data_IF_110879492539
#
_entry.id   IF_110879492539
#
_cell.length_a   1.000
_cell.length_b   1.000
_cell.length_c   1.000
_cell.angle_alpha   90.00
_cell.angle_beta   90.00
_cell.angle_gamma   90.00
#
_symmetry.space_group_name_H-M   'P 1'
#
loop_
_entity.id
_entity.type
_entity.pdbx_description
1 polymer ?
#
# COMPACT_ATOMS: atom_id res chain seq x y z
N UNK A 1 2.83 -14.68 -19.23
CA UNK A 1 2.09 -14.32 -18.37
C UNK A 1 2.41 -13.37 -17.26
N UNK A 2 3.87 -13.79 -17.23
CA UNK A 2 4.22 -12.97 -15.90
C UNK A 2 4.26 -11.58 -15.78
N UNK A 3 4.39 -10.94 -16.95
CA UNK A 3 4.59 -9.20 -17.08
C UNK A 3 3.27 -8.84 -16.26
N UNK A 4 1.99 -9.04 -16.39
CA UNK A 4 0.53 -8.62 -15.47
C UNK A 4 1.06 -8.60 -13.98
N UNK A 5 1.72 -9.57 -13.70
CA UNK A 5 2.13 -10.07 -12.08
C UNK A 5 3.35 -8.90 -11.74
N UNK A 6 3.67 -8.86 -12.39
CA UNK A 6 5.56 -8.00 -12.16
C UNK A 6 4.67 -6.48 -12.18
N UNK A 7 4.12 -6.02 -13.55
CA UNK A 7 3.64 -4.40 -13.51
C UNK A 7 2.41 -4.28 -12.50
N UNK A 8 1.31 -5.59 -11.75
CA UNK A 8 0.75 -4.80 -10.26
C UNK A 8 1.34 -4.91 -9.43
N UNK A 9 2.33 -5.41 -9.22
CA UNK A 9 3.25 -5.73 -7.83
C UNK A 9 3.91 -4.14 -8.04
N UNK A 10 4.77 -3.76 -8.98
CA UNK A 10 4.77 -2.03 -9.14
C UNK A 10 3.84 -1.38 -9.20
N UNK A 11 2.34 -1.41 -9.31
CA UNK A 11 1.73 -0.63 -9.26
C UNK A 11 1.29 -0.15 -7.43
N UNK A 12 1.91 -1.64 -6.90
CA UNK A 12 1.36 -1.81 -5.22
C UNK A 12 2.67 -1.22 -4.64
N UNK A 13 3.64 -1.38 -5.31
CA UNK A 13 4.81 -0.77 -4.54
C UNK A 13 4.87 0.73 -4.70
N UNK A 14 4.40 1.33 -6.02
CA UNK A 14 4.19 2.87 -6.01
C UNK A 14 3.50 3.55 -5.26
N UNK A 15 1.95 2.58 -4.77
CA UNK A 15 1.12 3.11 -4.01
C UNK A 15 1.29 2.94 -2.40
N UNK A 16 2.52 2.03 -2.27
CA UNK A 16 2.90 1.86 -0.71
C UNK A 16 3.62 3.14 -0.25
N UNK A 17 4.52 3.14 -1.61
CA UNK A 17 5.43 4.25 -1.04
C UNK A 17 4.46 5.67 -0.99
N UNK A 18 3.94 5.92 -1.81
CA UNK A 18 3.23 7.20 -1.97
C UNK A 18 1.90 7.07 -0.40
N UNK A 19 1.80 6.17 0.26
CA UNK A 19 1.12 5.90 1.27
C UNK A 19 2.27 5.98 2.26
N UNK A 20 2.88 6.14 2.55
CA UNK A 20 4.01 6.13 3.50
C UNK A 20 4.56 7.67 3.08
N UNK A 21 4.81 8.28 2.37
CA UNK A 21 4.87 9.76 2.24
C UNK A 21 3.68 10.52 3.01
N UNK A 22 2.93 10.16 2.52
CA UNK A 22 1.21 10.92 3.24
C UNK A 22 1.50 10.70 4.83
N UNK A 23 1.75 9.41 5.51
CA UNK A 23 2.01 9.67 6.79
C UNK A 23 3.14 10.05 7.19
N UNK A 24 4.54 10.30 6.47
CA UNK A 24 5.40 10.93 7.27
C UNK A 24 5.03 12.37 7.63
N UNK A 25 4.12 12.75 6.40
CA UNK A 25 3.62 14.42 6.54
C UNK A 25 2.76 14.43 7.16
N UNK A 26 1.93 13.16 7.43
CA UNK A 26 1.27 13.51 8.82
C UNK A 26 1.65 13.59 10.57
N UNK A 27 2.72 12.71 10.43
CA UNK A 27 3.42 12.42 11.80
C UNK A 27 4.13 13.68 11.85
N UNK A 28 4.58 14.47 11.10
CA UNK A 28 5.44 15.72 11.37
C UNK A 28 4.17 16.43 12.40
N UNK A 29 2.82 16.60 11.58
CA UNK A 29 1.64 17.58 12.16
C UNK A 29 1.17 16.76 12.97
N UNK A 30 1.08 15.90 13.91
CA UNK A 30 0.17 14.86 14.52
C UNK A 30 -0.01 15.39 15.50
N UNK A 31 -0.62 15.68 16.31
CA UNK A 31 -0.74 15.50 17.94
C UNK A 31 -0.47 14.23 18.50
N UNK A 32 0.46 14.65 20.06
CA UNK A 32 1.06 13.51 20.43
C UNK A 32 0.21 12.16 21.01
N UNK A 33 -0.95 12.51 20.56
CA UNK A 33 -2.05 10.60 21.26
C UNK A 33 -2.48 10.38 19.83
N UNK A 34 -2.12 10.65 19.06
CA UNK A 34 -2.23 9.90 17.63
C UNK A 34 -0.99 9.76 16.97
N UNK A 35 0.42 10.05 17.15
CA UNK A 35 1.54 9.82 17.01
C UNK A 35 1.88 8.56 17.12
N UNK A 36 1.93 7.00 18.15
CA UNK A 36 1.76 5.91 18.27
C UNK A 36 1.26 4.94 16.93
N UNK A 37 -0.17 5.37 16.64
CA UNK A 37 -0.34 5.25 15.78
C UNK A 37 -0.16 5.14 14.31
N UNK A 38 -0.03 6.64 13.73
CA UNK A 38 0.91 6.83 12.70
C UNK A 38 2.10 5.87 12.64
N UNK A 39 2.86 6.47 13.61
CA UNK A 39 4.42 5.23 13.42
C UNK A 39 4.00 4.06 13.23
N UNK A 40 3.34 3.20 13.63
CA UNK A 40 2.90 2.05 13.12
C UNK A 40 2.35 1.51 11.88
N UNK A 41 1.50 2.30 11.31
CA UNK A 41 1.37 2.60 9.93
C UNK A 41 2.50 2.89 9.29
N UNK A 42 3.42 3.46 9.61
CA UNK A 42 4.43 3.79 8.99
C UNK A 42 5.66 2.29 8.82
N UNK A 43 6.32 1.49 9.95
CA UNK A 43 6.61 0.43 9.99
C UNK A 43 6.11 -0.86 9.69
N UNK A 44 4.48 -0.80 9.18
CA UNK A 44 3.51 -1.75 8.85
C UNK A 44 4.51 -1.04 6.99
N UNK A 45 3.74 -0.10 6.63
CA UNK A 45 4.38 0.15 5.18
C UNK A 45 5.44 0.13 4.75
N UNK A 46 6.52 0.50 5.53
CA UNK A 46 8.06 0.39 5.27
C UNK A 46 8.63 -0.74 5.34
N UNK A 47 7.73 -1.97 5.73
CA UNK A 47 8.12 -3.49 5.81
C UNK A 47 7.58 -3.87 4.20
N UNK A 48 6.40 -4.15 3.93
CA UNK A 48 5.53 -4.07 3.01
C UNK A 48 6.48 -3.36 1.50
N UNK A 49 7.29 -2.14 1.54
CA UNK A 49 7.83 -2.03 0.81
C UNK A 49 9.23 -2.26 0.44
N UNK A 50 9.74 -2.73 1.30
CA UNK A 50 10.85 -3.50 1.18
C UNK A 50 10.92 -5.24 0.98
N UNK A 51 10.00 -5.77 1.47
CA UNK A 51 9.34 -6.95 0.66
C UNK A 51 8.96 -6.76 -0.37
N UNK A 52 8.14 -6.05 -1.32
CA UNK A 52 8.21 -5.96 -2.60
C UNK A 52 9.15 -5.95 -3.25
N UNK A 53 9.96 -5.10 -2.78
CA UNK A 53 11.08 -4.46 -3.91
C UNK A 53 12.42 -5.48 -4.22
N UNK A 54 12.53 -6.28 -2.82
CA UNK A 54 12.72 -7.32 -2.84
C UNK A 54 11.97 -8.76 -3.88
N UNK A 55 11.04 -8.78 -3.65
CA UNK A 55 10.45 -9.45 -4.65
C UNK A 55 10.75 -8.92 -6.24
N UNK A 56 10.50 -7.53 -6.95
CA UNK A 56 10.92 -7.26 -7.72
C UNK A 56 12.02 -7.43 -8.08
N UNK A 57 13.21 -6.97 -7.50
CA UNK A 57 14.27 -7.62 -7.86
C UNK A 57 14.81 -8.64 -7.63
N UNK A 58 14.32 -9.84 -6.94
CA UNK A 58 14.11 -11.19 -7.49
C UNK A 58 13.79 -11.69 -8.50
N UNK A 59 12.71 -11.06 -8.77
CA UNK A 59 11.95 -11.23 -10.39
C UNK A 59 12.96 -11.26 -11.96
N UNK A 60 13.41 -9.96 -11.24
CA UNK A 60 14.42 -9.27 -12.60
C UNK A 60 15.36 -10.26 -12.85
N UNK A 61 15.96 -10.57 -11.58
CA UNK A 61 17.26 -11.34 -11.01
C UNK A 61 17.06 -12.64 -12.10
N UNK A 62 15.92 -13.00 -11.84
CA UNK A 62 15.19 -14.71 -12.49
C UNK A 62 15.29 -14.38 -14.47
N UNK A 63 15.34 -12.93 -14.52
CA UNK A 63 15.20 -13.11 -15.92
C UNK A 63 13.23 -12.88 -16.45
N UNK A 64 13.06 -12.60 -15.47
CA UNK A 64 11.41 -12.55 -16.42
C UNK A 64 11.38 -11.15 -16.54
N UNK A 65 10.88 -10.78 -17.93
CA UNK A 65 10.76 -9.50 -18.43
C UNK A 65 10.18 -8.75 -17.88
N UNK A 66 10.26 -7.11 -17.49
CA UNK A 66 9.69 -6.11 -16.90
C UNK A 66 9.49 -5.42 -18.66
N UNK A 67 8.82 -6.11 -19.16
CA UNK A 67 8.13 -5.78 -20.77
C UNK A 67 7.59 -4.43 -20.78
N UNK A 68 7.20 -3.87 -19.62
CA UNK A 68 5.98 -2.53 -19.93
C UNK A 68 5.95 -1.66 -18.80
N UNK A 69 7.10 -0.83 -18.50
CA UNK A 69 7.23 0.11 -17.82
C UNK A 69 6.29 1.53 -18.01
N UNK A 70 5.07 1.15 -18.52
CA UNK A 70 4.01 2.04 -18.63
C UNK A 70 3.74 2.56 -17.65
N UNK A 71 3.76 3.53 -17.15
CA UNK A 71 2.88 4.17 -15.96
C UNK A 71 2.34 4.29 -15.65
N UNK A 72 1.30 3.93 -15.21
CA UNK A 72 0.08 4.35 -14.31
C UNK A 72 -0.14 5.71 -13.56
N UNK A 73 0.23 6.66 -13.63
CA UNK A 73 -0.01 7.44 -12.76
C UNK A 73 -0.97 8.07 -12.17
N UNK A 74 -1.26 7.45 -10.50
CA UNK A 74 -1.87 7.96 -9.36
C UNK A 74 -3.46 8.19 -9.67
N UNK A 75 -4.14 6.81 -9.04
CA UNK A 75 -4.99 6.99 -8.12
C UNK A 75 -4.89 7.31 -6.43
N UNK A 76 -3.43 6.35 -6.23
CA UNK A 76 -3.04 6.70 -4.96
C UNK A 76 -3.03 8.15 -4.21
N UNK A 77 -2.10 8.97 -5.36
CA UNK A 77 -1.55 10.25 -4.78
C UNK A 77 -2.88 11.50 -4.66
N UNK A 78 -4.28 10.91 -4.97
CA UNK A 78 -5.32 11.85 -5.46
C UNK A 78 -5.75 11.32 -3.38
N UNK A 79 -6.09 9.98 -3.12
CA UNK A 79 -6.32 9.80 -2.08
C UNK A 79 -5.76 10.40 -1.12
N UNK A 80 -4.28 10.08 -0.98
CA UNK A 80 -3.75 10.69 0.23
C UNK A 80 -4.05 12.63 0.15
N UNK A 81 -4.04 13.51 -0.81
CA UNK A 81 -4.40 14.63 -0.48
C UNK A 81 -5.84 15.36 0.02
N UNK A 82 -6.84 14.04 0.27
CA UNK A 82 -7.48 14.09 0.89
C UNK A 82 -7.89 13.84 2.13
N UNK A 83 -6.93 13.40 2.72
CA UNK A 83 -6.36 12.59 3.84
C UNK A 83 -5.61 13.99 4.79
N UNK A 84 -4.71 14.75 4.01
CA UNK A 84 -4.03 15.65 4.83
C UNK A 84 -5.00 16.70 4.99
N UNK A 85 -5.85 17.18 4.10
CA UNK A 85 -6.79 18.38 3.90
C UNK A 85 -7.59 18.38 5.10
N UNK A 86 -7.95 17.26 5.37
CA UNK A 86 -8.92 16.67 6.69
C UNK A 86 -8.50 16.94 8.06
N UNK A 87 -7.26 17.26 8.28
CA UNK A 87 -6.89 16.96 9.84
C UNK A 87 -7.09 17.87 10.74
N UNK A 88 -8.59 18.48 10.72
CA UNK A 88 -8.68 19.54 11.72
C UNK A 88 -9.69 19.42 12.48
N UNK A 89 -10.10 17.67 12.91
CA UNK A 89 -10.39 17.45 13.84
C UNK A 89 -10.49 15.50 14.27
N UNK A 90 -11.26 15.42 13.26
CA UNK A 90 -11.00 13.49 13.19
C UNK A 90 -10.08 12.96 12.21
N UNK A 91 -8.89 12.67 12.93
CA UNK A 91 -7.81 12.36 11.90
C UNK A 91 -7.40 10.98 12.00
N UNK A 92 -8.28 9.58 12.65
CA UNK A 92 -8.25 8.56 13.08
C UNK A 92 -9.55 7.25 11.78
N UNK A 93 -10.66 8.11 11.72
CA UNK A 93 -11.56 7.74 10.66
C UNK A 93 -11.08 7.77 9.36
N UNK A 94 -10.35 9.03 9.14
CA UNK A 94 -9.79 9.35 8.20
C UNK A 94 -8.98 8.17 7.32
N UNK A 95 -8.19 8.28 8.45
CA UNK A 95 -6.48 7.03 7.98
C UNK A 95 -7.27 6.15 7.61
N UNK A 96 -7.98 5.42 8.85
CA UNK A 96 -8.63 3.89 8.62
C UNK A 96 -9.35 4.01 7.20
N UNK A 97 -10.31 5.34 6.68
CA UNK A 97 -10.78 5.11 4.93
C UNK A 97 -9.70 4.80 4.04
N UNK A 98 -8.69 5.35 4.91
CA UNK A 98 -7.30 4.62 4.07
C UNK A 98 -7.11 4.02 3.95
N UNK A 99 -6.97 3.43 4.82
CA UNK A 99 -6.39 1.89 4.81
C UNK A 99 -7.47 0.93 4.16
N UNK A 100 -8.73 1.10 4.31
CA UNK A 100 -9.81 0.24 3.95
C UNK A 100 -9.55 0.73 2.03
N UNK A 101 -9.70 2.24 1.76
CA UNK A 101 -8.87 2.04 0.21
C UNK A 101 -7.76 1.34 -0.55
N UNK A 102 -6.84 1.36 0.47
CA UNK A 102 -5.84 0.49 -0.10
C UNK A 102 -5.91 -0.84 -0.07
N UNK A 103 -6.91 -1.48 0.85
CA UNK A 103 -6.60 -2.67 0.98
C UNK A 103 -8.15 -2.64 -1.08
N UNK A 104 -8.57 -2.06 -1.12
CA UNK A 104 -9.23 -2.32 -2.34
C UNK A 104 -8.44 -2.09 -3.33
N UNK A 105 -7.77 -1.59 -3.29
CA UNK A 105 -6.04 -1.46 -4.36
C UNK A 105 -5.52 -2.90 -4.46
N UNK A 106 -5.48 -3.78 -3.44
CA UNK A 106 -4.55 -5.29 -3.33
C UNK A 106 -6.15 -5.67 -3.84
N UNK A 107 -7.11 -5.71 -3.59
CA UNK A 107 -8.38 -6.72 -3.81
C UNK A 107 -8.47 -6.15 -5.12
N UNK A 108 -8.32 -5.38 -5.44
CA UNK A 108 -8.23 -5.00 -7.62
C UNK A 108 -7.17 -6.24 -8.10
N UNK A 109 -6.41 -5.98 -7.50
CA UNK A 109 -4.32 -6.74 -8.16
C UNK A 109 -5.21 -8.29 -7.99
N UNK A 110 -5.59 -8.41 -6.76
CA UNK A 110 -5.38 -10.02 -6.85
C UNK A 110 -6.83 -10.70 -7.45
N UNK A 111 -7.65 -9.59 -7.94
CA UNK A 111 -8.86 -10.28 -8.69
C UNK A 111 -8.18 -10.66 -10.40
N UNK A 112 -7.45 -10.32 -10.52
CA UNK A 112 -6.35 -10.42 -11.90
C UNK A 112 -5.76 -12.04 -11.56
N UNK A 113 -6.28 -13.16 -12.49
CA UNK A 113 -5.85 -14.33 -12.11
C UNK A 113 -4.33 -14.52 -12.47
N UNK A 114 -3.95 -13.99 -13.14
CA UNK A 114 -2.46 -14.15 -13.44
C UNK A 114 -1.81 -13.70 -12.34
N UNK A 115 -1.89 -12.54 -11.47
CA UNK A 115 -1.50 -11.95 -10.06
C UNK A 115 -1.62 -13.71 -9.17
N UNK A 116 -3.43 -13.83 -9.04
CA UNK A 116 -3.45 -14.39 -8.30
C UNK A 116 -2.44 -15.69 -8.29
N UNK A 117 -2.77 -16.35 -9.70
CA UNK A 117 -1.46 -17.78 -9.91
C UNK A 117 -0.50 -17.18 -9.75
N UNK A 118 0.07 -16.48 -9.68
CA UNK A 118 1.68 -15.94 -9.35
C UNK A 118 2.09 -16.54 -7.85
N UNK A 119 2.35 -17.61 -7.86
CA UNK A 119 3.02 -18.19 -6.44
C UNK A 119 3.63 -17.24 -5.76
N UNK A 120 4.68 -16.61 -5.66
CA UNK A 120 5.20 -15.36 -4.90
C UNK A 120 4.75 -14.28 -4.68
N UNK A 121 4.59 -13.64 -6.03
CA UNK A 121 3.47 -12.08 -5.95
C UNK A 121 2.02 -12.22 -5.32
N UNK A 122 1.24 -13.25 -5.43
CA UNK A 122 -0.38 -13.50 -5.00
C UNK A 122 -0.02 -14.04 -3.32
N UNK A 123 1.00 -14.45 -2.93
CA UNK A 123 0.69 -14.94 -1.87
C UNK A 123 1.34 -13.56 -0.86
N UNK A 124 2.71 -13.05 -1.15
CA UNK A 124 3.24 -11.70 -1.02
C UNK A 124 1.95 -10.95 -0.66
N UNK A 125 1.35 -10.38 -1.68
CA UNK A 125 0.10 -9.40 -1.78
C UNK A 125 -0.92 -10.06 -0.94
N UNK A 126 -1.29 -10.92 -0.56
CA UNK A 126 -2.64 -11.62 0.16
C UNK A 126 -2.18 -11.59 1.68
N UNK A 127 -1.14 -11.47 2.18
CA UNK A 127 -0.22 -11.54 3.34
C UNK A 127 -0.29 -9.94 3.88
N UNK A 128 0.51 -9.21 3.01
CA UNK A 128 0.04 -8.03 3.48
C UNK A 128 -1.14 -7.12 3.12
N UNK A 129 -2.26 -7.85 2.37
CA UNK A 129 -3.43 -6.86 2.57
C UNK A 129 -4.19 -7.43 3.84
N UNK A 130 -3.97 -8.56 4.14
CA UNK A 130 -4.80 -9.51 5.54
C UNK A 130 -4.14 -8.27 6.71
N UNK A 131 -2.39 -8.24 6.39
CA UNK A 131 -1.79 -7.14 7.70
C UNK A 131 -2.43 -6.02 8.14
N UNK A 132 -2.99 -5.43 6.42
CA UNK A 132 -3.38 -3.66 6.88
C UNK A 132 -4.55 -4.13 7.10
N UNK A 133 -5.89 -4.99 6.71
CA UNK A 133 -6.85 -5.50 7.37
C UNK A 133 -6.84 -5.30 9.00
N UNK A 134 -6.33 -6.15 8.92
CA UNK A 134 -6.24 -6.30 10.62
C UNK A 134 -5.73 -4.88 11.42
N UNK A 135 -5.13 -3.57 10.79
CA UNK A 135 -4.76 -2.50 11.37
C UNK A 135 -5.97 -1.27 10.94
N UNK A 136 -7.07 -1.53 9.91
CA UNK A 136 -8.06 -1.46 9.86
C UNK A 136 -9.20 -1.39 10.78
N UNK A 137 -8.94 -2.70 11.65
CA UNK A 137 -10.10 -3.11 12.51
C UNK A 137 -9.63 -2.63 14.22
N UNK A 138 -8.27 -1.91 14.07
CA UNK A 138 -7.80 -1.48 15.55
C UNK A 138 -7.89 -0.26 15.34
N UNK A 139 -8.33 0.13 14.18
CA UNK A 139 -8.70 2.18 13.99
C UNK A 139 -9.95 2.37 14.46
N UNK A 140 -10.23 3.50 15.57
CA UNK A 140 -11.78 3.95 15.38
C UNK A 140 -12.55 3.92 14.19
N UNK A 141 -13.78 3.90 14.37
CA UNK A 141 -14.43 4.11 13.52
C UNK A 141 -15.14 5.74 13.15
N UNK A 142 -15.53 6.13 15.11
CA UNK A 142 -16.20 7.17 14.97
C UNK A 142 -15.26 8.28 15.77
#
# INVERSE_FOLDING_TARGET
>A
MTARAINALHDIHTATNDVLTGYREMLARAQPEIQPDIRRLIGLHEGHAQEQQAELVRLRDAGEDDTSLQGTVNKVVVMLRDWLSSLDRNVLPAVRDGEESLCGVYDKALQQREVASHASIGTLLTTQRAAIASEVMRLPRD
#
